data_IF_475961609541
#
_entry.id   IF_475961609541
#
_cell.length_a   1.000
_cell.length_b   1.000
_cell.length_c   1.000
_cell.angle_alpha   90.00
_cell.angle_beta   90.00
_cell.angle_gamma   90.00
#
_symmetry.space_group_name_H-M   'P 1'
#
loop_
_entity.id
_entity.type
_entity.pdbx_description
1 polymer ?
#
# COMPACT_ATOMS: atom_id res chain seq x y z
N UNK A 1 -11.92 25.02 2.43
CA UNK A 1 -10.97 25.21 3.42
C UNK A 1 -10.06 25.80 2.73
N UNK A 2 -9.58 27.19 3.07
CA UNK A 2 -8.07 27.35 2.31
C UNK A 2 -6.77 26.36 2.45
N UNK A 3 -6.28 25.95 1.47
CA UNK A 3 -5.32 25.36 1.41
C UNK A 3 -4.23 25.59 2.16
N UNK A 4 -3.64 24.85 3.04
CA UNK A 4 -2.34 25.30 3.77
C UNK A 4 -1.02 24.60 2.89
N UNK A 5 -0.96 25.29 1.72
CA UNK A 5 0.27 24.68 0.83
C UNK A 5 1.22 24.87 1.82
N UNK A 6 1.90 23.81 1.33
CA UNK A 6 3.34 23.27 1.90
C UNK A 6 4.29 23.93 1.71
N UNK A 7 4.77 24.69 2.29
CA UNK A 7 5.88 25.92 2.65
C UNK A 7 7.27 25.39 1.83
N UNK A 8 7.38 23.94 1.74
CA UNK A 8 8.49 23.62 1.27
C UNK A 8 8.33 23.48 -0.20
N UNK A 9 7.48 23.33 -0.75
CA UNK A 9 7.15 23.59 -2.66
C UNK A 9 6.37 24.39 -2.56
N UNK A 10 6.88 25.66 -3.61
CA UNK A 10 6.00 26.46 -4.22
C UNK A 10 5.23 25.77 -5.31
N UNK A 11 3.69 25.71 -5.48
CA UNK A 11 2.90 25.22 -6.90
C UNK A 11 3.25 26.34 -7.76
N UNK A 12 3.56 25.75 -8.94
CA UNK A 12 3.06 26.97 -10.27
C UNK A 12 1.97 27.53 -10.53
N UNK A 13 0.90 27.04 -10.17
CA UNK A 13 -0.76 27.24 -9.97
C UNK A 13 -0.89 26.28 -8.82
N UNK A 14 -2.10 27.08 -7.72
CA UNK A 14 -3.08 26.13 -6.52
C UNK A 14 -4.23 26.27 -7.51
N UNK A 15 -4.89 25.08 -6.88
CA UNK A 15 -6.68 25.17 -7.63
C UNK A 15 -7.12 24.47 -6.31
N UNK A 16 -7.71 25.57 -5.50
CA UNK A 16 -8.13 25.31 -4.37
C UNK A 16 -10.04 25.72 -4.65
N UNK A 17 -10.42 24.00 -4.64
CA UNK A 17 -12.10 23.95 -4.38
C UNK A 17 -12.81 22.59 -4.09
N UNK A 18 -13.47 22.42 -4.85
CA UNK A 18 -13.45 20.51 -4.37
C UNK A 18 -13.00 19.61 -5.39
N UNK A 19 -12.52 18.85 -5.05
CA UNK A 19 -11.39 17.40 -6.01
C UNK A 19 -12.45 17.15 -6.99
N UNK A 20 -13.75 16.92 -6.62
CA UNK A 20 -14.31 16.37 -8.17
C UNK A 20 -14.03 17.07 -9.18
N UNK A 21 -15.16 18.38 -8.65
CA UNK A 21 -15.27 19.28 -9.92
C UNK A 21 -14.20 20.04 -10.56
N UNK A 22 -12.69 20.29 -10.05
CA UNK A 22 -11.53 20.49 -9.94
C UNK A 22 -10.70 19.56 -11.55
N UNK A 23 -10.56 18.14 -10.84
CA UNK A 23 -10.17 17.38 -11.67
C UNK A 23 -11.21 17.18 -12.84
N UNK A 24 -12.57 17.39 -12.76
CA UNK A 24 -13.44 17.25 -14.00
C UNK A 24 -13.04 18.52 -15.11
N UNK A 25 -13.07 19.46 -14.41
CA UNK A 25 -12.59 20.80 -15.08
C UNK A 25 -11.27 20.73 -16.21
N UNK A 26 -10.31 20.05 -15.39
CA UNK A 26 -8.76 20.22 -15.37
C UNK A 26 -8.77 18.84 -16.74
N UNK A 27 -9.77 17.83 -16.42
CA UNK A 27 -9.99 16.78 -17.35
C UNK A 27 -10.46 17.38 -18.80
N UNK A 28 -11.40 18.15 -18.56
CA UNK A 28 -11.78 18.80 -19.65
C UNK A 28 -11.19 19.71 -20.74
N UNK A 29 -10.45 19.95 -20.02
CA UNK A 29 -8.78 21.20 -20.91
C UNK A 29 -7.90 20.22 -21.34
N UNK A 30 -7.79 19.12 -20.88
CA UNK A 30 -6.43 18.14 -21.01
C UNK A 30 -6.57 17.48 -22.34
N UNK A 31 -5.45 18.15 -22.95
CA UNK A 31 -5.01 17.60 -24.39
C UNK A 31 -3.96 16.10 -24.21
N UNK A 32 -4.37 15.03 -24.97
CA UNK A 32 -3.79 14.07 -24.94
C UNK A 32 -2.40 13.77 -25.54
N UNK A 33 -1.66 14.07 -24.32
CA UNK A 33 0.22 14.31 -24.71
C UNK A 33 0.11 12.74 -25.19
N UNK A 34 1.48 13.18 -25.52
CA UNK A 34 2.63 11.96 -25.47
C UNK A 34 3.65 11.77 -24.41
N UNK A 35 3.71 10.20 -24.04
CA UNK A 35 4.12 9.92 -22.62
C UNK A 35 5.65 10.71 -22.96
N UNK A 36 6.28 11.10 -21.76
CA UNK A 36 7.46 11.55 -21.64
C UNK A 36 8.47 10.59 -21.69
N UNK A 37 9.44 10.72 -22.47
CA UNK A 37 10.20 9.62 -22.88
C UNK A 37 11.10 9.13 -21.57
N UNK A 38 11.39 9.95 -20.57
CA UNK A 38 11.64 9.93 -18.91
C UNK A 38 10.88 9.09 -18.31
N UNK A 39 9.92 9.12 -18.38
CA UNK A 39 8.46 7.96 -17.76
C UNK A 39 8.51 6.79 -18.58
N UNK A 40 8.84 6.84 -19.68
CA UNK A 40 9.22 5.40 -20.42
C UNK A 40 10.16 4.82 -19.66
N UNK A 41 11.31 5.78 -19.77
CA UNK A 41 12.29 4.92 -19.14
C UNK A 41 12.63 4.52 -17.86
N UNK A 42 11.67 5.33 -16.68
CA UNK A 42 11.51 5.18 -15.26
C UNK A 42 10.65 3.60 -15.30
N UNK A 43 9.40 3.47 -16.09
CA UNK A 43 9.08 2.56 -16.15
C UNK A 43 9.52 1.20 -16.42
N UNK A 44 10.39 1.11 -17.59
CA UNK A 44 11.63 -0.12 -17.89
C UNK A 44 12.44 -0.36 -16.91
N UNK A 45 12.63 0.89 -16.00
CA UNK A 45 13.97 0.95 -14.67
C UNK A 45 12.99 -0.39 -13.97
N UNK A 46 11.70 0.38 -13.29
CA UNK A 46 10.78 -0.51 -12.56
C UNK A 46 10.73 -1.77 -12.78
N UNK A 47 10.45 -1.93 -14.08
CA UNK A 47 9.77 -3.65 -14.65
C UNK A 47 11.11 -4.00 -14.86
N UNK A 48 12.63 -3.89 -15.00
CA UNK A 48 13.65 -4.84 -14.39
C UNK A 48 13.71 -5.04 -13.54
N UNK A 49 13.80 -3.95 -12.23
CA UNK A 49 14.32 -4.36 -10.81
C UNK A 49 12.95 -5.42 -10.24
N UNK A 50 11.79 -4.98 -10.65
CA UNK A 50 10.66 -5.60 -10.26
C UNK A 50 10.78 -7.26 -10.71
N UNK A 51 11.27 -7.45 -11.85
CA UNK A 51 11.57 -8.92 -12.51
C UNK A 51 12.79 -9.84 -12.00
N UNK A 52 14.02 -9.02 -11.65
CA UNK A 52 14.59 -9.25 -11.05
C UNK A 52 14.53 -10.13 -9.47
N UNK A 53 13.71 -9.39 -8.86
CA UNK A 53 13.37 -9.43 -7.48
C UNK A 53 12.56 -10.52 -7.22
N UNK A 54 12.03 -10.35 -8.72
CA UNK A 54 10.82 -11.90 -8.40
C UNK A 54 11.49 -12.95 -8.45
N UNK A 55 12.39 -12.72 -9.17
CA UNK A 55 13.62 -14.25 -9.37
C UNK A 55 14.56 -14.50 -8.08
N UNK A 56 14.29 -13.76 -6.89
CA UNK A 56 15.32 -13.67 -5.76
C UNK A 56 15.09 -14.91 -4.74
N UNK A 57 15.56 -16.29 -5.24
CA UNK A 57 15.59 -17.61 -3.99
C UNK A 57 16.40 -17.39 -2.53
N UNK A 58 16.64 -16.17 -2.11
CA UNK A 58 17.52 -15.80 -1.08
C UNK A 58 16.98 -16.02 0.12
N UNK A 59 17.07 -16.38 0.98
CA UNK A 59 16.88 -16.75 2.26
C UNK A 59 18.00 -16.06 3.62
N UNK A 60 17.08 -14.94 4.23
CA UNK A 60 15.53 -14.78 4.60
C UNK A 60 14.73 -14.32 2.76
N UNK A 61 13.43 -14.38 2.83
CA UNK A 61 12.85 -14.01 1.43
C UNK A 61 12.86 -13.10 1.76
N UNK A 62 13.63 -11.93 0.54
CA UNK A 62 13.22 -10.51 0.60
C UNK A 62 11.93 -9.89 0.34
N UNK A 63 11.38 -8.81 1.03
CA UNK A 63 9.84 -8.30 0.58
C UNK A 63 9.64 -8.30 -0.93
N UNK A 64 10.19 -7.46 -1.94
CA UNK A 64 9.91 -7.30 -2.99
C UNK A 64 9.58 -9.18 -3.75
N UNK A 65 10.29 -9.93 -3.20
CA UNK A 65 10.02 -11.22 -3.87
C UNK A 65 8.71 -11.90 -3.00
N UNK A 66 8.32 -11.92 -1.96
CA UNK A 66 6.96 -11.68 -1.41
C UNK A 66 5.75 -11.43 -1.83
N UNK A 67 5.91 -9.88 -2.18
CA UNK A 67 5.17 -9.07 -2.92
C UNK A 67 4.90 -9.67 -4.70
N UNK A 68 5.85 -10.02 -5.12
CA UNK A 68 5.69 -10.50 -6.64
C UNK A 68 4.35 -11.86 -6.61
N UNK A 69 5.01 -12.68 -5.33
CA UNK A 69 4.25 -14.15 -5.26
C UNK A 69 2.71 -13.78 -4.87
N UNK A 70 2.70 -12.36 -4.02
CA UNK A 70 1.46 -12.60 -3.26
C UNK A 70 0.86 -12.13 -4.43
N UNK A 71 1.28 -11.13 -5.69
CA UNK A 71 0.59 -10.35 -6.98
C UNK A 71 0.17 -11.42 -7.79
N UNK A 72 0.76 -13.07 -7.79
CA UNK A 72 0.87 -13.82 -8.73
C UNK A 72 -0.47 -14.72 -8.38
N UNK A 73 -0.87 -14.69 -7.19
CA UNK A 73 -2.12 -15.64 -6.60
C UNK A 73 -3.47 -14.34 -6.40
N UNK A 74 -3.37 -13.27 -6.59
CA UNK A 74 -4.22 -12.29 -6.28
C UNK A 74 -4.62 -12.14 -7.48
N UNK A 75 -5.54 -11.72 -8.17
CA UNK A 75 -6.43 -11.47 -8.99
C UNK A 75 -6.50 -10.04 -9.10
N UNK A 76 -7.15 -9.22 -10.37
CA UNK A 76 -6.53 -8.05 -10.38
C UNK A 76 -7.61 -7.06 -9.93
N UNK A 77 -8.82 -7.32 -9.05
CA UNK A 77 -9.36 -6.49 -8.46
C UNK A 77 -9.74 -6.90 -7.01
N UNK A 78 -8.86 -8.77 -6.66
CA UNK A 78 -8.73 -8.58 -5.39
C UNK A 78 -8.21 -7.75 -4.14
N UNK A 79 -8.42 -7.60 -2.97
CA UNK A 79 -7.94 -6.63 -2.04
C UNK A 79 -6.58 -7.10 -1.55
N UNK A 80 -5.97 -6.23 -0.95
CA UNK A 80 -4.47 -5.89 -0.25
C UNK A 80 -5.19 -5.02 0.48
N UNK A 81 -4.82 -5.26 1.75
CA UNK A 81 -5.19 -4.17 3.01
C UNK A 81 -3.66 -3.97 3.58
N UNK A 82 -3.13 -3.65 3.73
CA UNK A 82 -1.57 -2.84 4.28
C UNK A 82 -1.68 -2.15 5.44
N UNK A 83 -1.00 -2.98 6.68
CA UNK A 83 -0.90 -2.16 8.04
C UNK A 83 0.24 -1.29 8.01
N UNK A 84 0.51 -0.84 8.83
CA UNK A 84 1.27 0.29 9.18
C UNK A 84 2.72 -0.20 9.77
N UNK A 85 3.16 0.54 9.29
CA UNK A 85 4.99 0.32 9.63
C UNK A 85 6.18 0.02 8.05
N UNK A 86 7.22 -0.86 8.21
CA UNK A 86 8.37 -0.70 6.98
C UNK A 86 7.52 -0.94 5.67
N UNK A 87 7.00 -2.43 5.81
CA UNK A 87 6.64 -3.40 5.21
C UNK A 87 5.39 -2.38 4.18
N UNK A 88 4.90 -1.57 4.42
CA UNK A 88 4.03 -0.27 3.89
C UNK A 88 4.85 -0.06 2.79
N UNK A 89 5.87 0.37 2.85
CA UNK A 89 7.16 1.06 1.83
C UNK A 89 7.06 0.31 0.89
N UNK A 90 7.40 -0.91 0.89
CA UNK A 90 7.85 -2.05 0.58
C UNK A 90 6.65 -2.19 -0.86
N UNK A 91 5.38 -2.64 0.11
CA UNK A 91 3.93 -2.54 -0.96
C UNK A 91 3.95 -1.21 -1.59
N UNK A 92 4.04 -0.15 -1.42
CA UNK A 92 3.72 1.67 -2.23
C UNK A 92 4.99 1.26 -3.53
N UNK A 93 5.94 0.58 -3.09
CA UNK A 93 6.92 0.08 -4.51
C UNK A 93 6.59 -0.97 -5.46
N UNK A 94 6.51 -2.21 -4.77
CA UNK A 94 6.62 -3.41 -5.23
C UNK A 94 5.69 -3.81 -5.63
N UNK A 95 4.07 -3.79 -5.41
CA UNK A 95 2.86 -4.23 -5.64
C UNK A 95 1.92 -3.37 -6.43
N UNK A 96 2.07 -3.84 -7.21
CA UNK A 96 0.89 -3.71 -8.78
C UNK A 96 -0.46 -3.36 -8.31
N UNK A 97 -0.74 -1.95 -8.40
CA UNK A 97 -2.63 -2.17 -8.43
C UNK A 97 -3.03 -1.86 -9.99
N UNK A 98 -4.07 -2.76 -10.37
CA UNK A 98 -4.90 -2.78 -11.65
C UNK A 98 -6.00 -2.09 -11.68
N UNK A 99 -6.76 -2.05 -10.32
CA UNK A 99 -8.18 -1.47 -10.43
C UNK A 99 -8.13 -0.65 -9.51
N UNK A 100 -9.02 0.31 -9.27
CA UNK A 100 -8.71 1.19 -7.95
C UNK A 100 -9.51 0.68 -6.69
N UNK A 101 -8.61 1.49 -5.50
CA UNK A 101 -8.89 0.65 -4.55
C UNK A 101 -9.09 -0.62 -4.42
N UNK A 102 -7.99 -1.19 -4.89
CA UNK A 102 -7.46 -2.64 -4.67
C UNK A 102 -6.34 -2.86 -3.18
N UNK A 103 -5.99 -1.61 -2.89
CA UNK A 103 -4.42 -1.88 -2.45
C UNK A 103 -4.72 -0.92 -0.88
N UNK A 104 -5.35 -0.94 0.02
CA UNK A 104 -6.02 -0.30 1.39
C UNK A 104 -4.56 0.34 2.38
N UNK A 105 -4.08 1.42 2.01
CA UNK A 105 -3.12 1.89 2.80
C UNK A 105 -3.70 2.94 3.82
N UNK A 106 -3.86 2.99 5.41
CA UNK A 106 -4.22 3.76 6.20
C UNK A 106 -2.93 4.30 6.05
N UNK A 107 -3.08 5.94 5.66
CA UNK A 107 -2.64 7.03 5.18
C UNK A 107 -2.67 8.48 5.90
N UNK A 108 -3.90 8.42 6.33
CA UNK A 108 -4.29 9.52 7.18
C UNK A 108 -3.68 9.66 8.50
N UNK A 109 -4.09 9.15 9.73
CA UNK A 109 -3.55 9.05 10.69
C UNK A 109 -2.38 8.10 11.07
N UNK A 110 -2.21 7.21 10.31
CA UNK A 110 -1.51 5.93 10.12
C UNK A 110 -1.33 5.07 11.25
N UNK A 111 -2.31 4.10 11.70
CA UNK A 111 -2.23 3.80 12.71
C UNK A 111 -2.03 2.44 12.16
N UNK A 112 -1.28 1.84 13.17
CA UNK A 112 -0.92 0.30 13.62
C UNK A 112 -2.15 -0.17 13.46
N UNK A 113 -2.28 -1.48 13.36
CA UNK A 113 -3.31 -2.49 13.75
C UNK A 113 -4.77 -2.58 12.54
N UNK A 114 -4.29 -1.86 11.59
CA UNK A 114 -5.46 -1.16 10.51
C UNK A 114 -5.80 -2.56 9.34
N UNK A 115 -5.05 -3.39 9.43
CA UNK A 115 -4.77 -4.46 8.29
C UNK A 115 -6.25 -5.41 8.68
N UNK A 116 -6.03 -6.01 9.75
CA UNK A 116 -6.93 -6.89 10.55
C UNK A 116 -8.44 -6.78 10.21
N UNK A 117 -8.85 -5.74 11.26
CA UNK A 117 -10.42 -5.33 10.84
C UNK A 117 -10.52 -4.02 9.37
N UNK A 118 -9.93 -3.91 8.94
CA UNK A 118 -10.12 -3.51 7.49
C UNK A 118 -10.07 -4.29 6.38
N UNK A 119 -9.34 -5.80 6.57
CA UNK A 119 -9.78 -6.72 5.55
C UNK A 119 -10.88 -7.40 6.00
N UNK A 120 -10.95 -7.44 7.30
CA UNK A 120 -12.65 -7.96 7.68
C UNK A 120 -13.68 -7.21 6.76
N UNK A 121 -13.44 -5.71 7.04
CA UNK A 121 -14.66 -4.80 6.52
C UNK A 121 -14.60 -5.46 4.66
N UNK A 122 -13.78 -5.34 4.44
CA UNK A 122 -13.20 -5.57 2.54
C UNK A 122 -14.32 -6.50 2.30
N UNK A 123 -14.29 -7.57 3.03
CA UNK A 123 -14.65 -9.44 2.70
C UNK A 123 -15.91 -9.54 2.97
N UNK A 124 -16.50 -8.66 4.10
CA UNK A 124 -18.10 -8.44 4.34
C UNK A 124 -18.50 -7.47 3.20
N UNK A 125 -18.26 -6.91 2.57
CA UNK A 125 -19.01 -5.76 1.60
C UNK A 125 -18.43 -6.31 -0.09
N UNK A 126 -17.02 -7.39 0.14
CA UNK A 126 -16.67 -8.09 -1.41
C UNK A 126 -16.40 -9.34 -1.16
N UNK A 127 -17.72 -10.38 -0.81
CA UNK A 127 -17.36 -11.68 -0.04
C UNK A 127 -17.06 -12.65 -1.45
N UNK A 128 -16.83 -12.81 -2.52
CA UNK A 128 -16.35 -13.06 -3.80
C UNK A 128 -15.00 -12.69 -3.63
N UNK A 129 -14.77 -11.79 -3.45
CA UNK A 129 -13.14 -11.26 -3.55
C UNK A 129 -12.30 -12.14 -3.06
N UNK A 130 -11.16 -12.03 -3.14
CA UNK A 130 -10.00 -13.15 -2.27
C UNK A 130 -8.98 -11.27 -1.53
N UNK A 131 -8.97 -11.44 -0.18
CA UNK A 131 -9.22 -10.75 0.84
C UNK A 131 -7.47 -10.89 1.28
N UNK A 132 -6.90 -10.08 1.68
CA UNK A 132 -4.96 -10.45 2.41
C UNK A 132 -5.28 -8.84 3.06
N UNK A 133 -5.16 -9.42 4.58
CA UNK A 133 -4.31 -8.23 5.11
C UNK A 133 -2.81 -8.70 5.79
N UNK A 134 -1.62 -7.86 4.82
CA UNK A 134 -0.54 -7.98 5.19
C UNK A 134 -0.58 -6.76 6.42
N UNK A 135 0.43 -7.50 7.18
CA UNK A 135 1.04 -6.59 9.21
C UNK A 135 2.14 -7.00 8.83
N UNK A 136 3.06 -6.35 10.02
CA UNK A 136 4.36 -6.53 10.85
C UNK A 136 3.69 -7.74 11.82
N UNK A 137 4.25 -7.94 12.64
CA UNK A 137 4.31 -8.57 13.83
C UNK A 137 3.67 -8.05 14.99
N UNK A 138 4.16 -6.34 15.18
CA UNK A 138 3.75 -5.15 15.69
C UNK A 138 2.37 -4.91 15.68
N UNK A 139 2.21 -5.08 14.67
CA UNK A 139 0.90 -4.57 14.17
C UNK A 139 -0.74 -5.79 14.02
N UNK A 140 -0.21 -6.97 13.84
CA UNK A 140 -0.96 -8.20 14.31
C UNK A 140 -1.35 -8.22 15.72
N UNK A 141 -0.36 -7.91 16.65
CA UNK A 141 -0.53 -7.87 17.80
C UNK A 141 -2.04 -7.29 18.40
N UNK A 142 -1.69 -5.77 17.38
CA UNK A 142 -2.87 -4.81 18.02
C UNK A 142 -4.87 -5.21 17.87
N UNK A 143 -4.58 -5.90 16.85
CA UNK A 143 -5.97 -5.78 16.95
C UNK A 143 -6.26 -7.82 16.24
N UNK A 144 -5.10 -8.69 16.64
CA UNK A 144 -5.46 -9.95 16.86
C UNK A 144 -6.55 -10.84 17.24
N UNK A 145 -7.74 -10.04 18.15
CA UNK A 145 -9.09 -10.00 18.56
C UNK A 145 -9.75 -10.62 17.62
N UNK A 146 -9.88 -9.49 16.81
CA UNK A 146 -10.96 -9.64 15.11
C UNK A 146 -10.93 -11.05 14.68
N UNK A 147 -9.89 -11.92 14.31
CA UNK A 147 -9.76 -13.22 13.80
C UNK A 147 -11.15 -14.10 14.59
N UNK A 148 -11.19 -13.53 15.88
CA UNK A 148 -12.02 -14.44 16.64
C UNK A 148 -13.79 -14.05 15.71
N UNK A 149 -13.42 -12.49 15.84
CA UNK A 149 -14.92 -11.91 15.10
C UNK A 149 -15.01 -12.70 13.60
N UNK A 150 -14.05 -12.68 12.87
CA UNK A 150 -14.37 -13.36 11.45
C UNK A 150 -14.60 -14.23 11.51
N UNK A 151 -13.81 -15.39 12.36
CA UNK A 151 -14.52 -16.98 12.57
C UNK A 151 -15.68 -16.86 12.94
N UNK A 152 -16.09 -16.19 13.58
CA UNK A 152 -17.89 -15.99 14.00
C UNK A 152 -18.83 -15.96 13.41
N UNK A 153 -18.29 -15.14 12.96
CA UNK A 153 -19.07 -13.91 11.39
C UNK A 153 -19.17 -14.92 9.78
N UNK A 154 -18.25 -16.30 9.84
CA UNK A 154 -17.70 -16.98 8.93
C UNK A 154 -16.93 -15.94 7.62
N UNK A 155 -16.28 -14.76 7.90
CA UNK A 155 -15.63 -14.21 6.53
C UNK A 155 -14.48 -14.54 6.70
N UNK A 156 -14.41 -15.69 5.96
CA UNK A 156 -12.72 -16.17 5.61
C UNK A 156 -11.79 -14.48 4.88
N UNK A 157 -10.52 -14.41 5.36
CA UNK A 157 -9.11 -14.28 5.06
C UNK A 157 -8.23 -14.19 5.42
N UNK A 158 -6.94 -13.80 4.71
CA UNK A 158 -5.63 -14.34 4.32
C UNK A 158 -5.13 -13.28 5.21
N UNK A 159 -4.76 -13.76 6.56
CA UNK A 159 -3.23 -12.64 7.07
C UNK A 159 -1.97 -13.39 6.43
N UNK A 160 -1.14 -12.22 6.32
CA UNK A 160 -0.06 -12.35 6.25
C UNK A 160 0.67 -11.70 6.72
N UNK A 161 1.91 -11.95 7.95
CA UNK A 161 2.15 -11.11 9.34
C UNK A 161 4.21 -11.29 8.91
N UNK A 162 4.35 -10.31 8.26
CA UNK A 162 6.10 -10.11 8.52
C UNK A 162 6.58 -9.55 9.93
N UNK A 163 7.36 -10.49 9.81
CA UNK A 163 8.34 -11.13 11.31
C UNK A 163 9.87 -10.25 11.09
N UNK A 164 9.90 -9.65 11.77
CA UNK A 164 11.20 -8.87 12.08
C UNK A 164 11.94 -8.30 14.04
N UNK A 165 10.84 -8.80 14.52
CA UNK A 165 11.10 -8.63 16.07
C UNK A 165 11.53 -7.47 16.05
N UNK A 166 10.94 -6.48 15.23
CA UNK A 166 11.23 -5.21 15.94
C UNK A 166 10.07 -3.85 15.09
N UNK A 167 9.64 -2.88 15.84
CA UNK A 167 8.83 -1.87 14.82
C UNK A 167 9.87 -0.90 13.70
N UNK A 168 10.42 -1.57 12.67
CA UNK A 168 11.52 -1.81 11.79
C UNK A 168 11.36 0.16 11.41
N UNK A 169 10.25 0.70 11.10
CA UNK A 169 10.28 1.84 10.93
C UNK A 169 10.36 3.13 11.55
N UNK A 170 10.19 2.82 13.23
CA UNK A 170 10.70 3.25 14.38
C UNK A 170 12.28 2.93 14.51
N UNK A 171 12.65 1.97 14.55
CA UNK A 171 14.26 2.03 14.90
C UNK A 171 15.23 2.50 13.37
N UNK A 172 14.77 2.63 12.19
CA UNK A 172 14.94 3.15 10.86
C UNK A 172 15.18 4.81 11.32
N UNK A 173 14.47 5.13 11.84
CA UNK A 173 14.18 6.72 12.25
C UNK A 173 14.90 7.02 13.35
N UNK A 174 15.25 6.00 14.73
CA UNK A 174 16.50 6.13 15.51
C UNK A 174 17.79 5.84 15.06
N UNK A 175 17.86 5.64 14.26
CA UNK A 175 19.28 5.49 14.31
C UNK A 175 19.51 6.34 12.94
N UNK A 176 18.79 6.86 11.98
CA UNK A 176 18.78 8.05 11.78
C UNK A 176 19.12 9.26 11.90
N UNK A 177 18.54 9.82 13.07
CA UNK A 177 18.33 10.79 14.41
C UNK A 177 19.13 10.73 15.58
N UNK A 178 19.34 9.70 15.91
CA UNK A 178 20.39 9.08 16.90
C UNK A 178 21.43 8.61 17.10
N UNK A 179 21.66 7.77 15.70
CA UNK A 179 22.76 6.89 15.77
C UNK A 179 22.50 5.70 16.11
N UNK A 180 21.63 5.12 16.54
CA UNK A 180 21.27 3.70 17.17
C UNK A 180 21.02 3.74 18.49
#
# INVERSE_FOLDING_TARGET
APADVNKRYQPAVEVVGDISESVYEILRCARRGTEPEFALELRRTMEAEHEAMANDDSCPMKPARILADVRKVMGRDDILGSDVGAHKMWIARHYDCYEPNTCLISNGFASMGFSIPGAFAAKLLYPEKKVLALCGDGGFMMNSQELETAVREKVPFVTLIWEDSSYGLIKWKEQEQFGG
#
